data_IF_126188915760
#
_entry.id   IF_126188915760
#
_cell.length_a   1.000
_cell.length_b   1.000
_cell.length_c   1.000
_cell.angle_alpha   90.00
_cell.angle_beta   90.00
_cell.angle_gamma   90.00
#
_symmetry.space_group_name_H-M   'P 1'
#
loop_
_entity.id
_entity.type
_entity.pdbx_description
1 polymer ?
#
# COMPACT_ATOMS: atom_id res chain seq x y z
N UNK A 1 10.36 -13.51 14.24
CA UNK A 1 9.52 -13.32 13.60
C UNK A 1 8.95 -12.18 13.61
N UNK A 2 9.09 -10.67 13.44
CA UNK A 2 8.45 -9.49 13.85
C UNK A 2 6.49 -9.42 13.80
N UNK A 3 6.02 -9.45 14.53
CA UNK A 3 5.03 -8.99 14.81
C UNK A 3 4.30 -7.91 15.39
N UNK A 4 5.11 -6.81 15.93
CA UNK A 4 4.78 -5.53 16.19
C UNK A 4 5.96 -4.49 15.50
N UNK A 5 5.39 -3.42 15.46
CA UNK A 5 6.35 -2.01 15.04
C UNK A 5 5.94 -1.03 15.69
N UNK A 6 6.83 -0.61 16.70
CA UNK A 6 6.70 0.81 17.68
C UNK A 6 7.31 2.07 16.33
N UNK A 7 6.78 3.01 15.62
CA UNK A 7 7.74 4.21 15.20
C UNK A 7 7.61 5.40 15.87
N UNK A 8 8.30 5.78 15.68
CA UNK A 8 8.92 7.54 16.44
C UNK A 8 9.25 8.28 15.50
N UNK A 9 7.98 9.31 15.05
CA UNK A 9 8.33 10.15 13.97
C UNK A 9 8.92 11.18 14.41
N UNK A 10 10.16 11.71 14.11
CA UNK A 10 10.71 12.87 14.41
C UNK A 10 10.79 13.67 13.52
N UNK A 11 11.11 13.14 12.35
CA UNK A 11 11.40 14.36 11.15
C UNK A 11 10.42 13.20 9.94
N UNK A 12 9.98 14.08 8.92
CA UNK A 12 9.02 13.57 7.53
C UNK A 12 10.05 14.36 6.94
N UNK A 13 10.89 13.83 5.72
CA UNK A 13 11.33 14.50 4.83
C UNK A 13 12.19 15.89 4.68
N UNK A 14 12.67 15.42 6.18
CA UNK A 14 13.87 16.60 6.48
C UNK A 14 13.08 17.92 7.55
N UNK A 15 11.19 17.53 7.09
CA UNK A 15 10.65 18.24 8.38
C UNK A 15 10.27 18.02 9.82
N UNK A 16 11.04 18.86 10.87
CA UNK A 16 10.80 18.28 12.38
C UNK A 16 9.65 17.90 12.43
N UNK A 17 8.67 16.87 13.06
CA UNK A 17 7.12 16.70 13.54
C UNK A 17 7.36 17.53 15.03
N UNK A 18 6.04 18.25 15.22
CA UNK A 18 5.74 18.98 16.36
C UNK A 18 4.15 19.09 16.45
N UNK A 19 3.67 17.92 16.93
CA UNK A 19 4.47 17.12 18.20
C UNK A 19 4.93 15.80 17.59
N UNK A 20 5.65 15.29 17.59
CA UNK A 20 5.95 14.36 17.45
C UNK A 20 5.05 12.89 17.69
N UNK A 21 4.71 12.04 16.51
CA UNK A 21 4.00 11.31 16.16
C UNK A 21 4.30 9.82 16.67
N UNK A 22 3.68 9.48 17.19
CA UNK A 22 3.79 7.87 17.97
C UNK A 22 3.02 6.65 16.85
N UNK A 23 3.39 5.56 16.52
CA UNK A 23 2.92 4.65 15.90
C UNK A 23 2.88 3.20 16.07
N UNK A 24 2.24 2.29 16.74
CA UNK A 24 1.97 1.07 16.97
C UNK A 24 1.72 0.40 16.06
N UNK A 25 1.97 -0.72 14.88
CA UNK A 25 1.55 -1.07 14.05
C UNK A 25 2.10 -2.74 14.20
N UNK A 26 0.62 -3.62 14.37
CA UNK A 26 0.51 -4.86 14.22
C UNK A 26 0.46 -5.78 13.09
N UNK A 27 1.52 -6.71 12.77
CA UNK A 27 0.88 -7.37 11.76
C UNK A 27 0.18 -8.85 12.31
N UNK A 28 -1.27 -8.42 11.83
CA UNK A 28 -2.20 -9.37 12.12
C UNK A 28 -2.06 -10.60 11.13
N UNK A 29 -1.86 -10.60 9.60
CA UNK A 29 -1.02 -12.05 9.58
C UNK A 29 -0.11 -13.18 10.33
N UNK A 30 1.09 -12.10 10.47
CA UNK A 30 2.31 -12.68 11.45
C UNK A 30 1.65 -13.15 12.51
N UNK A 31 1.13 -12.20 12.94
CA UNK A 31 0.05 -12.81 14.76
C UNK A 31 -0.36 -13.92 14.84
N UNK A 32 -1.55 -13.96 13.44
CA UNK A 32 -2.59 -15.17 13.20
C UNK A 32 -1.08 -16.64 12.57
N UNK A 33 0.08 -16.52 12.24
CA UNK A 33 0.41 -17.11 12.00
C UNK A 33 1.44 -17.93 12.95
N UNK A 34 1.81 -17.05 13.81
CA UNK A 34 2.30 -17.36 15.08
C UNK A 34 1.85 -18.12 16.55
N UNK A 35 0.34 -17.53 16.60
CA UNK A 35 -1.31 -18.40 16.90
C UNK A 35 -1.03 -19.90 16.52
N UNK A 36 -1.31 -20.11 15.02
CA UNK A 36 -1.96 -21.27 14.72
C UNK A 36 -0.64 -22.12 14.21
N UNK A 37 0.51 -21.31 14.66
CA UNK A 37 1.85 -22.39 13.95
C UNK A 37 1.68 -22.88 12.82
N UNK A 38 1.89 -21.81 11.99
CA UNK A 38 1.45 -21.79 10.80
C UNK A 38 2.89 -21.04 9.62
N UNK A 39 3.59 -21.73 8.92
CA UNK A 39 4.68 -21.00 8.27
C UNK A 39 4.55 -20.26 6.78
N UNK A 40 3.50 -20.31 6.70
CA UNK A 40 2.85 -19.33 5.51
C UNK A 40 1.74 -18.65 5.92
N UNK A 41 1.67 -17.52 5.03
CA UNK A 41 0.53 -16.93 5.37
C UNK A 41 -1.20 -17.74 4.70
N UNK A 42 -0.76 -17.95 3.64
CA UNK A 42 -1.81 -18.95 2.79
C UNK A 42 -2.31 -20.27 3.17
N UNK A 43 -1.78 -20.29 4.26
CA UNK A 43 -2.01 -22.00 4.93
C UNK A 43 -2.94 -21.67 6.52
N UNK A 44 -3.25 -20.44 7.04
CA UNK A 44 -4.26 -19.86 7.94
C UNK A 44 -5.52 -20.20 7.94
N UNK A 45 -6.04 -20.53 8.64
CA UNK A 45 -7.37 -20.57 8.97
C UNK A 45 -8.26 -19.35 9.07
N UNK A 46 -9.00 -18.91 8.22
CA UNK A 46 -9.72 -18.17 8.27
C UNK A 46 -11.20 -18.06 9.01
N UNK A 47 -11.76 -19.36 9.29
CA UNK A 47 -12.72 -19.73 9.83
C UNK A 47 -12.72 -21.32 10.44
N UNK A 48 -13.56 -21.56 10.91
CA UNK A 48 -14.00 -23.40 11.97
C UNK A 48 -13.95 -23.65 11.16
N UNK A 49 -14.63 -23.34 9.74
CA UNK A 49 -15.48 -24.13 8.50
C UNK A 49 -14.26 -25.37 7.42
N UNK A 50 -12.83 -24.48 7.30
CA UNK A 50 -11.95 -25.30 6.62
C UNK A 50 -11.64 -24.14 5.70
N UNK A 51 -12.11 -23.02 6.01
CA UNK A 51 -11.73 -21.95 4.60
C UNK A 51 -10.56 -21.69 5.11
N UNK A 52 -9.69 -21.32 4.19
CA UNK A 52 -8.06 -20.86 4.40
C UNK A 52 -7.79 -19.69 4.26
N UNK A 53 -6.91 -18.59 4.14
CA UNK A 53 -5.98 -17.18 3.73
C UNK A 53 -6.18 -17.35 2.16
N UNK A 54 -5.67 -18.66 1.92
CA UNK A 54 -5.59 -18.99 0.70
C UNK A 54 -6.64 -18.83 -0.35
N UNK A 55 -7.84 -19.02 -0.01
CA UNK A 55 -8.86 -19.11 -0.82
C UNK A 55 -9.83 -18.02 -0.84
N UNK A 56 -9.61 -16.76 0.12
CA UNK A 56 -10.38 -15.61 -0.11
C UNK A 56 -9.03 -14.58 -0.99
N UNK A 57 -7.42 -14.41 -0.50
CA UNK A 57 -6.99 -13.72 -1.07
C UNK A 57 -5.82 -14.29 -2.59
N UNK A 58 -5.45 -15.30 -2.29
CA UNK A 58 -4.82 -15.65 -3.56
C UNK A 58 -4.98 -15.46 -4.92
N UNK A 59 -6.16 -15.42 -5.23
CA UNK A 59 -6.11 -15.51 -6.61
C UNK A 59 -6.05 -13.88 -6.90
N UNK A 60 -6.53 -12.68 -6.22
CA UNK A 60 -6.65 -11.65 -6.08
C UNK A 60 -5.07 -11.04 -6.09
N UNK A 61 -3.88 -11.87 -5.17
CA UNK A 61 -2.64 -11.52 -5.13
C UNK A 61 -2.23 -11.91 -6.59
N UNK A 62 -2.68 -13.01 -7.37
CA UNK A 62 -2.06 -13.25 -8.66
C UNK A 62 -2.70 -12.58 -9.96
N UNK A 63 -3.38 -12.39 -9.93
CA UNK A 63 -4.07 -11.17 -10.83
C UNK A 63 -3.77 -9.87 -10.61
N UNK A 64 -3.28 -9.21 -9.76
CA UNK A 64 -2.74 -7.70 -8.97
C UNK A 64 -1.14 -8.02 -9.69
N UNK A 65 -1.19 -9.11 -9.00
CA UNK A 65 1.05 -9.10 -9.58
C UNK A 65 1.28 -9.07 -11.00
N UNK A 66 0.22 -10.00 -11.50
CA UNK A 66 0.30 -9.54 -13.35
C UNK A 66 0.13 -8.88 -13.55
N UNK A 67 -0.88 -7.87 -13.36
CA UNK A 67 -1.06 -6.39 -13.55
C UNK A 67 -0.57 -5.47 -13.32
N UNK A 68 0.30 -5.45 -12.24
CA UNK A 68 1.18 -4.61 -12.04
C UNK A 68 2.78 -5.05 -12.52
N UNK A 69 3.35 -6.24 -12.70
CA UNK A 69 4.71 -6.47 -13.31
C UNK A 69 4.44 -6.88 -14.74
N UNK A 70 3.52 -7.39 -15.25
CA UNK A 70 3.38 -7.26 -16.45
C UNK A 70 2.30 -6.94 -17.69
N UNK A 71 1.05 -6.71 -17.16
CA UNK A 71 0.00 -6.11 -17.98
C UNK A 71 -0.80 -4.81 -17.81
N UNK A 72 0.04 -3.74 -17.02
CA UNK A 72 -0.64 -2.92 -16.50
C UNK A 72 -0.04 -1.96 -17.88
N UNK A 73 -1.21 -1.09 -18.57
CA UNK A 73 -0.62 -0.02 -19.78
C UNK A 73 0.46 1.31 -19.13
N UNK A 74 1.29 1.26 -19.40
CA UNK A 74 2.28 2.38 -19.04
C UNK A 74 1.76 3.51 -19.29
N UNK A 75 1.39 4.03 -20.50
CA UNK A 75 1.10 4.95 -21.31
C UNK A 75 -0.35 5.57 -20.46
N UNK A 76 -1.57 4.90 -20.62
CA UNK A 76 -2.40 5.14 -19.42
C UNK A 76 -2.14 5.64 -18.03
N UNK A 77 -1.46 4.62 -17.26
CA UNK A 77 -1.08 5.19 -15.88
C UNK A 77 0.18 6.58 -16.31
N UNK A 78 0.89 6.43 -17.10
CA UNK A 78 1.31 8.26 -16.92
C UNK A 78 0.70 9.25 -17.58
N UNK A 79 -0.15 8.93 -18.02
CA UNK A 79 -1.77 9.92 -18.35
C UNK A 79 -2.31 10.12 -16.97
N UNK A 80 -2.42 9.10 -16.18
CA UNK A 80 -3.30 9.01 -14.96
C UNK A 80 -2.11 9.80 -13.64
N UNK A 81 -1.10 9.47 -14.05
CA UNK A 81 -0.34 10.01 -13.19
C UNK A 81 -0.39 12.06 -13.09
N UNK A 82 -0.09 12.19 -14.16
CA UNK A 82 -0.27 13.58 -14.81
C UNK A 82 -1.59 13.97 -14.09
N UNK A 83 -2.68 13.58 -14.60
CA UNK A 83 -4.05 13.90 -14.34
C UNK A 83 -4.26 14.10 -12.74
N UNK A 84 -3.39 12.76 -11.77
CA UNK A 84 -3.67 12.93 -10.71
C UNK A 84 -2.50 14.28 -9.71
N UNK A 85 -1.31 14.47 -10.18
CA UNK A 85 -0.48 15.17 -10.04
C UNK A 85 -1.14 16.62 -10.05
N UNK A 86 -2.35 17.16 -11.02
CA UNK A 86 -2.75 18.80 -11.27
C UNK A 86 -3.67 18.70 -10.44
N UNK A 87 -4.32 17.55 -10.24
CA UNK A 87 -5.84 17.49 -9.65
C UNK A 87 -5.21 17.84 -8.10
N UNK A 88 -4.37 17.11 -7.30
CA UNK A 88 -3.80 17.17 -5.88
C UNK A 88 -2.97 19.34 -5.90
N UNK A 89 -2.20 19.57 -7.03
CA UNK A 89 -2.22 20.78 -7.37
C UNK A 89 -3.27 21.94 -6.92
N UNK A 90 -4.23 21.58 -7.81
CA UNK A 90 -5.62 22.54 -8.11
C UNK A 90 -6.76 22.51 -6.47
N UNK A 91 -6.26 21.03 -5.65
CA UNK A 91 -7.10 21.21 -4.79
C UNK A 91 -6.44 21.30 -3.56
N UNK A 92 -5.27 21.95 -3.55
CA UNK A 92 -4.12 22.47 -2.36
C UNK A 92 -4.08 24.11 -2.51
N UNK A 93 -4.22 24.34 -3.93
CA UNK A 93 -4.59 26.04 -4.36
C UNK A 93 -5.85 26.50 -3.59
N UNK A 94 -7.08 25.77 -3.74
CA UNK A 94 -8.06 25.95 -2.92
C UNK A 94 -8.17 25.59 -1.51
N UNK A 95 -7.31 25.07 -0.80
CA UNK A 95 -7.02 24.92 0.83
C UNK A 95 -7.78 23.19 1.16
N UNK A 96 -8.00 22.40 0.05
CA UNK A 96 -8.62 21.15 0.23
C UNK A 96 -7.74 20.24 0.58
N UNK A 97 -7.08 20.06 1.57
CA UNK A 97 -5.98 19.33 2.05
C UNK A 97 -6.43 17.80 1.93
N UNK A 98 -7.43 17.33 2.25
CA UNK A 98 -7.62 15.79 2.37
C UNK A 98 -8.15 15.40 1.09
N UNK A 99 -8.90 15.69 0.34
CA UNK A 99 -9.17 15.15 -1.13
C UNK A 99 -7.86 15.53 -2.18
N UNK A 100 -6.71 16.74 -1.62
CA UNK A 100 -5.76 16.42 -2.34
C UNK A 100 -4.52 15.30 -1.84
N UNK A 101 -4.84 15.07 -0.30
CA UNK A 101 -4.03 13.97 -0.12
C UNK A 101 -4.30 12.74 -0.37
N UNK A 102 -5.52 12.39 -0.99
CA UNK A 102 -6.22 10.98 -1.69
C UNK A 102 -5.95 11.11 -3.27
N UNK A 103 -5.92 12.23 -3.98
CA UNK A 103 -5.15 12.35 -4.98
C UNK A 103 -3.45 12.06 -5.14
N UNK A 104 -2.74 12.30 -3.84
CA UNK A 104 -1.28 12.30 -3.60
C UNK A 104 -0.90 10.81 -3.63
N UNK A 105 -1.77 10.04 -2.74
CA UNK A 105 -1.54 8.42 -2.45
C UNK A 105 -2.30 7.70 -3.98
N UNK A 106 -3.10 8.28 -5.08
CA UNK A 106 -3.30 7.33 -5.90
C UNK A 106 -1.99 7.63 -7.14
N UNK A 107 -1.74 8.80 -7.13
CA UNK A 107 -0.35 9.39 -7.93
C UNK A 107 0.67 8.32 -7.46
N UNK A 108 0.97 8.23 -6.00
CA UNK A 108 2.35 7.28 -5.37
C UNK A 108 2.00 5.69 -5.83
N UNK A 109 0.76 5.37 -5.94
CA UNK A 109 0.16 3.66 -6.18
C UNK A 109 0.65 4.13 -7.94
N UNK A 110 -0.08 4.86 -8.52
CA UNK A 110 0.44 4.66 -10.26
C UNK A 110 1.85 4.65 -10.24
N UNK A 111 2.54 5.75 -9.58
CA UNK A 111 4.37 5.55 -9.57
C UNK A 111 4.87 4.36 -9.64
N UNK A 112 4.61 3.53 -8.17
CA UNK A 112 4.69 2.64 -8.10
C UNK A 112 4.59 1.61 -9.24
N UNK A 113 3.63 1.28 -9.64
CA UNK A 113 3.41 0.14 -10.59
C UNK A 113 4.09 0.94 -12.05
N UNK A 114 4.82 2.03 -12.82
CA UNK A 114 5.09 2.64 -13.53
C UNK A 114 6.60 1.56 -13.66
N UNK A 115 7.02 2.15 -12.15
CA UNK A 115 8.43 1.74 -11.86
C UNK A 115 8.80 0.25 -11.91
N UNK A 116 7.59 -0.73 -11.11
CA UNK A 116 7.63 -1.95 -11.52
C UNK A 116 7.62 -2.50 -12.84
N UNK A 117 6.97 -1.93 -14.02
CA UNK A 117 6.52 -1.46 -15.49
C UNK A 117 8.16 -1.94 -15.79
N UNK A 118 8.90 -1.15 -15.01
CA UNK A 118 10.22 -0.59 -15.83
C UNK A 118 10.07 0.85 -16.77
N UNK A 119 9.14 1.54 -16.38
CA UNK A 119 8.56 2.64 -17.39
C UNK A 119 8.89 4.21 -16.79
N UNK A 120 9.80 4.22 -16.31
CA UNK A 120 10.04 5.12 -15.20
C UNK A 120 12.13 4.52 -14.85
N UNK A 121 12.92 5.45 -14.90
CA UNK A 121 14.35 5.15 -14.13
C UNK A 121 14.55 6.20 -13.06
#
# INVERSE_FOLDING_TARGET
MEITQFTYFQQMTGLECKPVPVEITYGLERLCMFVQGKNNVFDLDWNSEGVKYKDVFHQAEKEFSAYNFEFANTESLLKNFENTENECKSLLEKKLSLPAYDQCLKASHVFNVLDARGAIS
#
